data_IF_067235463446
#
_entry.id   IF_067235463446
#
_cell.length_a   1.000
_cell.length_b   1.000
_cell.length_c   1.000
_cell.angle_alpha   90.00
_cell.angle_beta   90.00
_cell.angle_gamma   90.00
#
_symmetry.space_group_name_H-M   'P 1'
#
loop_
_entity.id
_entity.type
_entity.pdbx_description
1 polymer ?
#
# COMPACT_ATOMS: atom_id res chain seq x y z
N UNK A 1 1.47 17.25 -11.55
CA UNK A 1 2.07 17.80 -12.08
C UNK A 1 1.87 19.36 -12.28
N UNK A 2 1.03 19.89 -13.10
CA UNK A 2 0.58 20.87 -13.77
C UNK A 2 0.09 21.80 -12.79
N UNK A 3 -1.14 21.19 -11.68
CA UNK A 3 -2.16 22.10 -11.23
C UNK A 3 -1.44 22.03 -9.45
N UNK A 4 -0.46 21.72 -9.16
CA UNK A 4 -0.13 21.22 -7.52
C UNK A 4 -0.70 20.24 -6.69
N UNK A 5 0.01 19.95 -6.27
CA UNK A 5 -0.38 18.66 -5.09
C UNK A 5 -1.99 18.45 -4.55
N UNK A 6 -1.89 19.93 -3.82
CA UNK A 6 -3.35 20.16 -2.87
C UNK A 6 -4.44 19.74 -3.84
N UNK A 7 -4.47 20.76 -5.09
CA UNK A 7 -5.54 20.59 -5.72
C UNK A 7 -6.28 18.93 -6.39
N UNK A 8 -4.97 18.32 -6.83
CA UNK A 8 -4.90 17.27 -7.26
C UNK A 8 -5.58 16.23 -6.21
N UNK A 9 -5.24 16.53 -4.94
CA UNK A 9 -5.98 15.49 -3.90
C UNK A 9 -7.41 15.46 -3.69
N UNK A 10 -7.67 17.11 -3.85
CA UNK A 10 -8.91 17.53 -3.37
C UNK A 10 -10.06 16.79 -4.35
N UNK A 11 -9.73 17.46 -5.66
CA UNK A 11 -10.24 16.80 -6.99
C UNK A 11 -10.30 14.72 -7.02
N UNK A 12 -8.81 14.16 -6.69
CA UNK A 12 -9.37 12.65 -6.59
C UNK A 12 -10.24 12.50 -4.87
N UNK A 13 -10.13 13.30 -3.91
CA UNK A 13 -10.85 12.42 -2.42
C UNK A 13 -12.38 13.33 -3.23
N UNK A 14 -12.81 14.25 -4.26
CA UNK A 14 -13.93 14.46 -4.35
C UNK A 14 -14.65 13.38 -5.30
N UNK A 15 -13.57 12.87 -6.58
CA UNK A 15 -14.36 12.00 -7.17
C UNK A 15 -14.82 10.45 -6.71
N UNK A 16 -13.81 10.38 -5.57
CA UNK A 16 -14.15 9.13 -4.40
C UNK A 16 -14.96 9.21 -3.89
N UNK A 17 -15.81 10.49 -3.09
CA UNK A 17 -16.63 10.65 -2.10
C UNK A 17 -17.81 10.47 -3.19
N UNK A 18 -18.21 11.31 -4.41
CA UNK A 18 -19.30 11.39 -5.25
C UNK A 18 -19.35 10.03 -5.57
N UNK A 19 -18.23 8.81 -6.21
CA UNK A 19 -18.67 7.80 -6.79
C UNK A 19 -19.10 6.98 -5.40
N UNK A 20 -18.32 6.86 -4.50
CA UNK A 20 -19.25 6.55 -3.09
C UNK A 20 -20.73 6.71 -2.61
N UNK A 21 -21.52 7.99 -3.09
CA UNK A 21 -22.09 8.32 -3.02
C UNK A 21 -23.58 7.58 -4.40
N UNK A 22 -22.69 7.67 -5.06
CA UNK A 22 -23.55 7.02 -6.33
C UNK A 22 -23.78 5.44 -5.92
N UNK A 23 -22.41 4.72 -5.28
CA UNK A 23 -22.81 3.40 -5.02
C UNK A 23 -24.18 3.33 -4.28
N UNK A 24 -24.64 3.82 -2.98
CA UNK A 24 -25.59 3.38 -2.84
C UNK A 24 -26.66 3.43 -3.20
N UNK A 25 -26.93 3.72 -4.05
CA UNK A 25 -28.41 3.94 -5.35
C UNK A 25 -27.89 3.09 -6.55
N UNK A 26 -26.78 2.13 -6.60
CA UNK A 26 -26.53 1.25 -7.38
C UNK A 26 -28.08 0.15 -7.40
N UNK A 27 -28.60 0.14 -8.79
CA UNK A 27 -29.72 -0.70 -9.20
C UNK A 27 -29.47 -2.08 -9.52
N UNK A 28 -27.88 -2.22 -9.59
CA UNK A 28 -27.26 -3.79 -10.13
C UNK A 28 -26.06 -4.10 -10.05
N UNK A 29 -25.52 -5.28 -10.60
CA UNK A 29 -24.33 -4.82 -10.67
C UNK A 29 -23.40 -4.61 -11.55
N UNK A 30 -23.76 -4.01 -12.98
CA UNK A 30 -23.43 -3.56 -13.66
C UNK A 30 -22.86 -2.22 -13.20
N UNK A 31 -24.25 -1.61 -12.60
CA UNK A 31 -24.25 -0.04 -12.07
C UNK A 31 -23.15 0.37 -10.90
N UNK A 32 -23.03 -1.03 -10.40
CA UNK A 32 -21.93 -1.13 -8.94
C UNK A 32 -20.70 -1.13 -9.74
N UNK A 33 -20.41 -2.02 -10.63
CA UNK A 33 -19.25 -2.29 -11.26
C UNK A 33 -18.37 -0.76 -11.69
N UNK A 34 -19.50 -0.13 -12.44
CA UNK A 34 -18.74 1.01 -13.55
C UNK A 34 -18.85 2.46 -12.23
N UNK A 35 -19.60 2.32 -11.31
CA UNK A 35 -19.60 3.46 -10.26
C UNK A 35 -18.13 3.17 -9.66
N UNK A 36 -17.66 1.59 -8.86
CA UNK A 36 -16.45 1.24 -8.29
C UNK A 36 -15.50 1.58 -9.31
N UNK A 37 -15.39 1.68 -10.59
CA UNK A 37 -14.25 1.45 -11.48
C UNK A 37 -14.21 3.12 -11.81
N UNK A 38 -15.01 3.85 -11.50
CA UNK A 38 -14.60 5.28 -11.46
C UNK A 38 -14.17 5.80 -10.28
N UNK A 39 -14.64 5.26 -8.99
CA UNK A 39 -14.14 5.64 -7.80
C UNK A 39 -12.45 5.00 -7.63
N UNK A 40 -12.36 4.20 -8.60
CA UNK A 40 -10.94 3.50 -8.43
C UNK A 40 -10.26 4.55 -9.33
N UNK A 41 -10.59 5.60 -10.20
CA UNK A 41 -9.73 6.38 -11.01
C UNK A 41 -9.28 7.36 -9.47
N UNK A 42 -10.16 7.61 -8.70
CA UNK A 42 -9.98 8.86 -7.26
C UNK A 42 -8.72 8.57 -6.79
N UNK A 43 -9.35 7.17 -6.26
CA UNK A 43 -8.33 6.41 -5.17
C UNK A 43 -6.90 5.99 -6.25
N UNK A 44 -7.17 5.69 -7.50
CA UNK A 44 -6.06 5.43 -7.59
C UNK A 44 -4.86 7.10 -8.49
N UNK A 45 -5.36 8.34 -8.34
CA UNK A 45 -4.62 9.12 -8.17
C UNK A 45 -3.91 9.68 -7.29
N UNK A 46 -4.83 9.87 -5.89
CA UNK A 46 -4.78 10.34 -4.67
C UNK A 46 -3.23 9.52 -4.12
N UNK A 47 -2.59 8.29 -4.43
CA UNK A 47 -1.89 7.66 -3.36
C UNK A 47 -0.45 8.21 -3.69
N UNK A 48 -0.26 8.55 -5.20
CA UNK A 48 0.98 8.57 -5.41
C UNK A 48 1.19 10.00 -4.86
N UNK A 49 0.28 11.23 -5.25
CA UNK A 49 0.48 12.24 -5.19
C UNK A 49 0.08 12.67 -3.73
N UNK A 50 0.03 12.05 -3.06
CA UNK A 50 0.04 11.86 -1.06
C UNK A 50 1.60 11.76 -0.64
N UNK A 51 1.85 10.40 -1.58
CA UNK A 51 3.14 10.21 -1.35
C UNK A 51 4.56 10.75 -1.66
N UNK A 52 4.35 11.71 -2.59
CA UNK A 52 5.10 12.75 -3.14
C UNK A 52 5.25 13.36 -2.30
N UNK A 53 4.02 14.50 -1.75
CA UNK A 53 3.73 15.54 -0.84
C UNK A 53 4.37 15.55 0.57
N UNK A 54 4.23 13.71 0.92
CA UNK A 54 4.75 13.31 2.47
C UNK A 54 6.76 13.25 2.28
N UNK A 55 6.97 12.99 1.05
CA UNK A 55 7.97 12.88 0.90
C UNK A 55 8.71 14.07 1.19
N UNK A 56 8.08 14.94 -0.11
CA UNK A 56 8.45 16.84 -0.19
C UNK A 56 8.59 17.64 1.16
N UNK A 57 7.98 16.98 1.83
CA UNK A 57 7.73 17.51 3.24
C UNK A 57 9.12 16.98 4.33
N UNK A 58 9.10 16.01 4.21
CA UNK A 58 9.47 14.93 5.51
C UNK A 58 11.02 15.20 5.03
N UNK A 59 11.58 15.50 6.43
CA UNK A 59 13.15 16.00 6.10
C UNK A 59 14.06 14.88 6.37
N UNK A 60 15.40 15.17 5.70
CA UNK A 60 16.14 13.73 5.42
C UNK A 60 16.15 12.68 6.11
N UNK A 61 16.44 12.76 7.47
CA UNK A 61 17.53 12.49 8.55
C UNK A 61 16.11 11.25 9.24
N UNK A 62 15.01 11.79 9.53
CA UNK A 62 13.61 10.44 9.55
C UNK A 62 12.62 10.25 8.08
N UNK A 63 13.34 10.20 7.13
CA UNK A 63 12.39 9.89 5.96
C UNK A 63 11.68 8.86 5.89
N UNK A 64 12.51 7.80 5.92
CA UNK A 64 11.96 6.40 6.10
C UNK A 64 11.23 6.25 7.07
N UNK A 65 11.53 6.06 8.36
CA UNK A 65 10.70 6.01 9.68
C UNK A 65 9.34 6.86 9.51
N UNK A 66 9.33 7.93 8.84
CA UNK A 66 8.31 8.92 8.31
C UNK A 66 7.20 8.34 7.63
N UNK A 67 7.73 7.90 6.64
CA UNK A 67 7.30 7.26 5.79
C UNK A 67 6.60 5.81 6.04
N UNK A 68 6.89 5.11 6.61
CA UNK A 68 6.32 3.99 7.16
C UNK A 68 5.12 4.21 8.29
N UNK A 69 5.59 5.30 8.96
CA UNK A 69 4.57 5.36 10.07
C UNK A 69 3.35 6.48 9.03
N UNK A 70 3.38 6.70 8.05
CA UNK A 70 2.34 7.27 6.81
C UNK A 70 1.77 6.14 6.38
N UNK A 71 2.56 4.76 5.91
CA UNK A 71 2.07 3.11 5.73
C UNK A 71 1.38 3.20 6.20
N UNK A 72 1.20 2.80 8.10
CA UNK A 72 1.09 2.43 9.02
C UNK A 72 -0.38 3.15 9.03
N UNK A 73 -0.77 4.20 8.40
CA UNK A 73 -1.95 4.79 8.36
C UNK A 73 -2.83 4.29 7.59
N UNK A 74 -2.57 3.36 6.33
CA UNK A 74 -3.59 2.67 5.49
C UNK A 74 -4.00 1.92 6.70
N UNK A 75 -3.19 1.10 7.19
CA UNK A 75 -3.81 -0.38 7.95
C UNK A 75 -4.55 -0.25 9.26
N UNK A 76 -4.07 1.30 9.78
CA UNK A 76 -5.25 1.22 10.49
C UNK A 76 -6.62 1.67 9.85
N UNK A 77 -6.66 2.50 8.79
CA UNK A 77 -7.90 2.71 7.83
C UNK A 77 -8.87 1.52 7.78
N UNK A 78 -7.69 0.26 7.29
CA UNK A 78 -8.08 -0.71 6.95
C UNK A 78 -8.90 -1.46 7.98
N UNK A 79 -8.12 -1.44 9.20
CA UNK A 79 -8.68 -2.03 10.40
C UNK A 79 -9.84 -1.56 10.80
N UNK A 80 -10.17 -0.01 11.25
CA UNK A 80 -11.24 1.14 11.59
C UNK A 80 -12.64 0.24 10.12
N UNK A 81 -11.97 0.61 8.75
CA UNK A 81 -13.63 0.06 7.97
C UNK A 81 -13.65 -1.67 8.36
N UNK A 82 -12.99 -2.08 8.79
CA UNK A 82 -13.07 -3.48 9.12
C UNK A 82 -14.35 -3.35 10.51
N UNK A 83 -13.48 -2.65 11.37
CA UNK A 83 -14.77 -2.35 12.61
C UNK A 83 -15.88 -2.08 11.97
N UNK A 84 -16.21 -1.20 11.59
CA UNK A 84 -16.97 -0.36 11.56
C UNK A 84 -17.91 -1.11 10.72
N UNK A 85 -17.40 -2.22 9.37
CA UNK A 85 -18.32 -2.84 9.26
C UNK A 85 -18.83 -3.83 10.05
N UNK A 86 -18.10 -4.37 10.55
CA UNK A 86 -18.88 -5.67 11.66
C UNK A 86 -20.03 -4.99 12.44
N UNK A 87 -19.90 -3.86 13.03
CA UNK A 87 -20.85 -2.98 13.52
C UNK A 87 -21.99 -2.37 13.22
N UNK A 88 -21.80 -2.14 11.66
CA UNK A 88 -22.42 -1.26 10.71
C UNK A 88 -23.18 -2.25 9.81
N UNK A 89 -22.97 -2.89 9.25
CA UNK A 89 -23.11 -3.96 7.72
C UNK A 89 -24.68 -5.10 8.60
N UNK A 90 -24.62 -5.32 9.66
CA UNK A 90 -25.91 -6.65 9.93
C UNK A 90 -26.94 -5.92 10.20
N UNK A 91 -27.03 -4.41 10.60
CA UNK A 91 -27.82 -3.82 11.13
C UNK A 91 -28.66 -2.68 10.11
N UNK A 92 -27.48 -2.36 9.43
CA UNK A 92 -27.84 -1.17 8.03
C UNK A 92 -27.36 -1.48 6.85
N UNK A 93 -26.84 -2.63 6.52
CA UNK A 93 -26.46 -3.08 5.05
C UNK A 93 -25.93 -2.50 4.31
N UNK A 94 -25.11 -2.93 3.32
CA UNK A 94 -23.54 -3.02 3.19
C UNK A 94 -23.66 -1.86 2.68
N UNK A 95 -24.72 -0.96 2.09
CA UNK A 95 -24.67 0.20 2.13
C UNK A 95 -23.90 1.50 2.34
N UNK A 96 -24.33 1.33 3.59
CA UNK A 96 -24.06 1.59 4.91
C UNK A 96 -22.20 2.22 5.39
N UNK A 97 -21.55 1.45 4.40
CA UNK A 97 -19.86 1.32 4.15
C UNK A 97 -19.56 2.38 3.07
N UNK A 98 -20.41 2.68 2.28
CA UNK A 98 -20.43 3.79 1.01
C UNK A 98 -20.68 4.89 1.88
N UNK A 99 -21.73 5.06 2.83
CA UNK A 99 -21.90 6.72 3.46
C UNK A 99 -20.46 7.01 4.53
N UNK A 100 -19.77 6.07 5.22
CA UNK A 100 -18.70 6.14 5.72
C UNK A 100 -17.21 6.68 5.00
N UNK A 101 -17.52 5.76 3.57
CA UNK A 101 -16.93 6.06 2.42
C UNK A 101 -16.62 7.51 1.59
N UNK A 102 -18.18 8.38 1.98
CA UNK A 102 -18.36 9.43 1.94
C UNK A 102 -17.22 10.70 3.21
N UNK A 103 -17.41 10.45 4.17
CA UNK A 103 -16.88 11.08 5.22
C UNK A 103 -15.36 11.76 5.08
N UNK A 104 -14.57 11.03 4.37
CA UNK A 104 -13.40 11.92 3.80
C UNK A 104 -13.17 13.08 3.11
N UNK A 105 -14.38 13.10 2.09
CA UNK A 105 -14.67 14.51 1.24
C UNK A 105 -14.99 16.07 2.25
N UNK A 106 -14.92 15.73 3.52
CA UNK A 106 -15.47 16.69 4.65
C UNK A 106 -14.01 17.31 4.76
N UNK A 107 -12.89 16.12 4.86
CA UNK A 107 -11.46 16.64 5.21
C UNK A 107 -10.74 17.69 4.28
N UNK A 108 -11.47 17.88 2.64
CA UNK A 108 -10.66 18.33 1.46
C UNK A 108 -11.13 19.93 2.18
N UNK A 109 -12.01 20.14 2.87
CA UNK A 109 -11.91 21.57 3.53
C UNK A 109 -10.81 22.21 4.35
N UNK A 110 -10.78 21.52 5.61
CA UNK A 110 -9.84 21.79 6.02
C UNK A 110 -8.45 21.48 5.31
N UNK A 111 -7.97 20.47 4.57
CA UNK A 111 -6.74 19.92 3.58
C UNK A 111 -6.67 21.78 2.90
N UNK A 112 -7.12 22.39 2.12
CA UNK A 112 -7.28 23.26 1.57
C UNK A 112 -6.91 24.74 2.30
N UNK A 113 -7.37 24.57 3.81
CA UNK A 113 -6.88 25.95 4.82
C UNK A 113 -5.30 25.71 5.68
N UNK A 114 -5.21 24.02 5.86
CA UNK A 114 -4.53 23.79 6.52
C UNK A 114 -3.03 23.49 6.42
N UNK A 115 -3.30 22.97 4.94
CA UNK A 115 -2.09 22.11 4.57
C UNK A 115 -1.48 23.74 3.52
N UNK A 116 0.03 23.72 3.02
CA UNK A 116 0.11 24.45 2.27
C UNK A 116 0.92 24.23 0.83
N UNK A 117 0.98 24.39 -0.64
CA UNK A 117 1.44 23.74 -1.48
C UNK A 117 3.31 23.35 -1.20
N UNK A 118 3.62 21.93 -1.69
CA UNK A 118 4.74 21.91 -1.98
C UNK A 118 5.84 22.96 -2.33
N UNK A 119 7.18 23.36 -1.35
CA UNK A 119 7.53 24.55 -1.39
C UNK A 119 8.49 24.29 -2.85
N UNK A 120 8.81 22.68 -3.26
CA UNK A 120 9.44 21.99 -4.32
C UNK A 120 8.96 22.41 -5.55
N UNK A 121 7.55 22.25 -5.25
CA UNK A 121 6.60 22.10 -6.56
C UNK A 121 6.33 23.84 -7.05
N UNK A 122 6.50 24.60 -6.01
CA UNK A 122 6.43 25.83 -6.10
C UNK A 122 7.72 26.15 -6.85
N UNK A 123 8.93 26.30 -6.51
CA UNK A 123 10.16 26.34 -7.27
C UNK A 123 10.01 25.86 -8.18
N UNK A 124 9.99 24.73 -8.82
CA UNK A 124 9.83 24.22 -9.95
C UNK A 124 9.00 24.61 -11.20
N UNK A 125 7.88 25.69 -10.50
CA UNK A 125 7.43 26.60 -11.54
C UNK A 125 7.71 27.84 -11.33
N UNK A 126 8.40 28.40 -10.75
CA UNK A 126 9.08 29.88 -10.74
C UNK A 126 8.32 30.64 -9.64
N UNK A 127 7.22 30.06 -8.56
CA UNK A 127 6.65 30.85 -7.33
C UNK A 127 7.70 31.23 -6.45
N UNK A 128 8.54 31.44 -6.78
CA UNK A 128 9.29 32.07 -5.81
C UNK A 128 9.03 32.27 -4.33
N UNK A 129 8.23 33.48 -4.41
CA UNK A 129 7.62 34.68 -3.45
C UNK A 129 6.93 33.83 -2.74
N UNK A 130 6.11 32.59 -3.15
CA UNK A 130 4.82 31.78 -2.73
C UNK A 130 5.81 30.14 -1.86
N UNK A 131 7.07 30.24 -2.34
CA UNK A 131 7.61 28.88 -2.01
C UNK A 131 8.47 29.40 -0.37
N UNK A 132 9.20 30.64 -0.44
CA UNK A 132 9.47 31.59 0.33
C UNK A 132 8.35 31.79 1.81
N UNK A 133 7.08 32.09 1.52
CA UNK A 133 6.32 32.58 2.59
C UNK A 133 6.33 31.00 3.12
N UNK A 134 5.70 29.94 1.96
CA UNK A 134 5.73 28.41 3.05
C UNK A 134 6.84 27.91 3.79
N UNK A 135 8.24 28.46 3.33
CA UNK A 135 9.28 27.62 3.87
C UNK A 135 8.94 28.58 5.28
N UNK A 136 8.81 30.28 5.31
CA UNK A 136 9.08 30.93 6.29
C UNK A 136 7.27 30.48 7.50
N UNK A 137 6.87 30.03 6.96
CA UNK A 137 5.49 29.38 7.54
C UNK A 137 6.29 28.03 8.44
N UNK A 138 6.83 27.85 8.01
CA UNK A 138 7.35 26.06 8.48
C UNK A 138 8.12 26.31 9.66
N UNK A 139 9.07 27.26 9.46
CA UNK A 139 9.96 27.32 10.35
C UNK A 139 9.59 28.01 10.70
N UNK A 140 9.46 29.12 11.68
CA UNK A 140 8.19 29.90 12.71
C UNK A 140 7.88 28.66 13.75
N UNK A 141 6.94 27.83 12.49
CA UNK A 141 6.12 26.52 13.43
C UNK A 141 7.44 25.81 14.34
N UNK A 142 8.65 25.26 13.18
CA UNK A 142 9.47 24.60 14.36
C UNK A 142 9.73 25.30 15.20
N UNK A 143 10.37 26.36 15.05
CA UNK A 143 10.65 27.45 16.27
C UNK A 143 10.07 27.57 17.55
N UNK A 144 8.84 27.82 17.33
CA UNK A 144 7.54 28.27 18.32
C UNK A 144 6.91 26.77 19.03
N UNK A 145 7.78 25.31 18.15
CA UNK A 145 7.58 23.98 18.98
C UNK A 145 9.30 23.78 19.78
N UNK A 146 10.33 24.48 19.88
CA UNK A 146 11.44 24.52 20.59
C UNK A 146 12.55 23.78 19.48
N UNK A 147 12.55 23.45 18.24
CA UNK A 147 13.03 22.97 17.34
C UNK A 147 14.47 24.10 16.98
N UNK A 148 15.56 23.68 17.05
CA UNK A 148 16.82 24.59 16.43
C UNK A 148 16.57 24.47 14.88
N UNK A 149 16.64 25.06 14.13
CA UNK A 149 16.88 25.08 12.64
C UNK A 149 18.35 24.83 12.33
N UNK A 150 19.03 23.94 11.78
CA UNK A 150 20.33 23.67 11.53
C UNK A 150 20.42 24.38 10.64
N UNK A 151 21.59 25.18 10.63
CA UNK A 151 21.73 25.88 9.36
C UNK A 151 22.18 25.51 8.01
N UNK A 152 21.64 26.21 7.19
CA UNK A 152 21.44 25.91 5.99
C UNK A 152 22.79 25.51 5.55
N UNK A 153 23.24 24.08 5.39
CA UNK A 153 24.40 24.00 4.78
C UNK A 153 24.23 24.94 3.24
N UNK A 154 25.34 25.51 3.17
CA UNK A 154 25.56 26.43 1.71
C UNK A 154 25.79 24.37 0.72
N UNK A 155 24.54 24.29 0.32
CA UNK A 155 24.89 23.16 -0.61
C UNK A 155 25.45 23.77 -2.33
N UNK A 156 26.63 23.93 -1.97
CA UNK A 156 27.56 23.86 -3.23
C UNK A 156 26.98 23.69 -4.49
N UNK A 157 26.45 25.27 -5.08
CA UNK A 157 25.71 25.06 -6.25
C UNK A 157 26.19 23.75 -7.10
N UNK A 158 25.85 22.78 -7.21
CA UNK A 158 25.33 21.10 -7.83
C UNK A 158 24.86 21.94 -9.09
N UNK A 159 25.08 22.29 -10.07
CA UNK A 159 24.92 22.98 -11.00
C UNK A 159 23.87 21.28 -11.68
N UNK A 160 23.06 21.30 -11.18
CA UNK A 160 22.30 20.29 -11.45
C UNK A 160 21.80 20.34 -13.16
N UNK A 161 22.81 19.96 -13.36
CA UNK A 161 22.69 19.42 -14.79
C UNK A 161 21.64 18.39 -14.96
N UNK A 162 20.42 18.72 -15.64
CA UNK A 162 19.59 18.00 -15.47
C UNK A 162 19.56 16.81 -16.39
N UNK A 163 20.25 15.57 -14.68
CA UNK A 163 20.38 14.13 -15.62
C UNK A 163 19.03 13.90 -16.11
N UNK A 164 19.36 13.23 -17.13
CA UNK A 164 18.31 12.61 -18.35
C UNK A 164 17.31 12.01 -17.46
N UNK A 165 15.71 12.37 -17.44
CA UNK A 165 15.25 11.67 -16.93
C UNK A 165 14.89 10.26 -17.37
N UNK A 166 14.85 9.17 -16.27
CA UNK A 166 14.67 8.08 -16.54
C UNK A 166 13.97 7.19 -17.12
N UNK A 167 14.59 6.47 -17.68
CA UNK A 167 13.90 5.91 -19.12
C UNK A 167 13.54 4.60 -18.52
N UNK A 168 12.31 3.80 -19.35
CA UNK A 168 11.76 2.75 -19.08
C UNK A 168 13.28 1.48 -19.69
N UNK A 169 13.43 2.12 -20.73
CA UNK A 169 14.76 1.08 -21.40
C UNK A 169 15.77 1.02 -20.08
N UNK A 170 15.95 2.10 -19.16
CA UNK A 170 17.48 2.04 -18.29
C UNK A 170 17.02 1.22 -17.51
N UNK A 171 15.58 1.02 -16.89
CA UNK A 171 15.24 -0.18 -15.92
C UNK A 171 15.22 -1.55 -16.40
N UNK A 172 15.59 -2.09 -17.94
CA UNK A 172 15.76 -3.23 -18.35
C UNK A 172 17.42 -3.39 -18.86
N UNK A 173 17.97 -2.81 -18.46
CA UNK A 173 19.36 -2.81 -18.61
C UNK A 173 19.68 -3.36 -17.79
N UNK A 174 21.27 -4.13 -17.76
CA UNK A 174 21.96 -5.10 -17.39
C UNK A 174 21.91 -5.30 -15.95
N UNK A 175 21.96 -4.08 -15.32
CA UNK A 175 21.74 -3.78 -13.52
C UNK A 175 20.54 -3.83 -12.75
N UNK A 176 19.91 -2.97 -13.74
CA UNK A 176 18.11 -2.90 -12.78
C UNK A 176 17.49 -3.72 -12.90
N UNK A 177 17.15 -4.54 -14.39
CA UNK A 177 16.75 -5.54 -15.33
C UNK A 177 16.37 -6.79 -14.28
N UNK A 178 17.87 -7.38 -13.57
CA UNK A 178 17.03 -8.22 -12.68
C UNK A 178 16.37 -7.84 -11.18
N UNK A 179 16.64 -6.61 -10.52
CA UNK A 179 15.85 -5.88 -9.77
C UNK A 179 14.64 -5.76 -10.35
N UNK A 180 14.15 -4.76 -11.62
CA UNK A 180 12.91 -4.77 -11.55
C UNK A 180 12.07 -5.74 -12.12
N UNK A 181 12.61 -7.30 -12.50
CA UNK A 181 11.66 -8.67 -12.17
C UNK A 181 11.60 -8.71 -11.04
N UNK A 182 12.72 -8.73 -10.06
CA UNK A 182 12.25 -9.18 -8.93
C UNK A 182 11.41 -8.34 -8.11
N UNK A 183 11.02 -7.25 -8.31
CA UNK A 183 10.28 -6.13 -7.40
C UNK A 183 9.08 -6.38 -8.07
N UNK A 184 8.71 -6.84 -9.19
CA UNK A 184 7.27 -6.90 -10.18
C UNK A 184 6.95 -8.46 -9.42
N UNK A 185 7.53 -9.14 -9.27
CA UNK A 185 7.48 -10.59 -8.63
C UNK A 185 7.07 -10.69 -7.14
N UNK A 186 7.66 -9.71 -6.66
CA UNK A 186 7.37 -9.35 -5.41
C UNK A 186 5.96 -8.58 -4.95
N UNK A 187 5.35 -7.72 -5.35
CA UNK A 187 4.60 -6.80 -6.26
C UNK A 187 3.26 -7.66 -6.42
N UNK A 188 3.60 -8.34 -7.96
CA UNK A 188 2.18 -9.64 -8.00
C UNK A 188 2.12 -10.21 -7.34
N UNK A 189 2.70 -11.11 -6.80
CA UNK A 189 3.16 -12.28 -6.05
C UNK A 189 2.29 -11.61 -4.52
N UNK A 190 3.01 -11.36 -3.49
CA UNK A 190 2.26 -10.82 -2.24
C UNK A 190 1.00 -9.90 -2.80
N UNK A 191 0.45 -9.10 -3.00
CA UNK A 191 -1.07 -8.76 -3.51
C UNK A 191 -1.92 -9.53 -4.37
N UNK A 192 -1.25 -10.28 -4.69
CA UNK A 192 -2.40 -11.32 -5.05
C UNK A 192 -3.08 -11.96 -4.17
N UNK A 193 -2.04 -12.65 -3.39
CA UNK A 193 -2.06 -13.61 -1.81
C UNK A 193 -3.07 -12.71 -0.83
N UNK A 194 -2.02 -11.41 -0.81
CA UNK A 194 -2.76 -10.46 -0.06
C UNK A 194 -4.40 -10.04 -0.19
N UNK A 195 -4.30 -9.49 -1.26
CA UNK A 195 -6.15 -9.43 -1.38
C UNK A 195 -6.88 -10.20 -1.88
N UNK A 196 -6.53 -11.44 -2.11
CA UNK A 196 -7.11 -12.73 -2.52
C UNK A 196 -7.68 -12.98 -0.98
N UNK A 197 -6.82 -13.32 -0.57
CA UNK A 197 -7.19 -13.52 1.58
C UNK A 197 -8.48 -12.34 1.55
N UNK A 198 -7.69 -11.00 1.87
CA UNK A 198 -8.21 -9.72 2.25
C UNK A 198 -10.07 -10.02 1.40
N UNK A 199 -9.99 -9.81 0.64
CA UNK A 199 -11.68 -10.02 -0.30
C UNK A 199 -12.11 -11.24 -0.02
N UNK A 200 -12.23 -12.55 -0.68
CA UNK A 200 -12.72 -13.40 -0.54
C UNK A 200 -12.85 -13.86 1.08
N UNK A 201 -11.90 -13.99 2.16
CA UNK A 201 -12.20 -15.06 2.77
C UNK A 201 -13.87 -14.83 3.84
N UNK A 202 -13.94 -13.02 4.36
CA UNK A 202 -15.19 -13.10 4.90
C UNK A 202 -16.53 -13.59 3.87
N UNK A 203 -16.38 -14.17 2.24
CA UNK A 203 -16.84 -14.54 1.51
C UNK A 203 -17.23 -15.77 1.52
N UNK A 204 -16.13 -16.41 1.94
CA UNK A 204 -15.94 -18.18 2.11
C UNK A 204 -16.99 -18.52 3.61
N UNK A 205 -16.25 -17.61 4.45
CA UNK A 205 -16.82 -17.87 6.08
C UNK A 205 -17.98 -18.39 5.39
N UNK A 206 -19.13 -17.15 5.06
CA UNK A 206 -20.52 -17.16 4.54
C UNK A 206 -20.99 -18.23 3.43
N UNK A 207 -20.35 -18.76 2.92
CA UNK A 207 -20.95 -19.37 1.22
C UNK A 207 -20.37 -20.59 1.77
N UNK A 208 -19.44 -21.40 2.70
CA UNK A 208 -19.00 -22.61 2.79
C UNK A 208 -19.02 -22.87 4.16
N UNK A 209 -19.01 -22.20 4.90
CA UNK A 209 -19.62 -22.38 6.37
C UNK A 209 -20.70 -21.76 6.94
N UNK A 210 -21.67 -21.49 6.01
CA UNK A 210 -22.85 -20.72 6.67
C UNK A 210 -23.12 -20.01 7.69
N UNK A 211 -21.56 -19.14 8.07
CA UNK A 211 -21.70 -18.42 9.09
C UNK A 211 -22.31 -17.14 8.94
N UNK A 212 -23.17 -16.67 10.04
CA UNK A 212 -23.72 -15.69 9.86
C UNK A 212 -22.99 -14.21 9.77
N UNK A 213 -23.64 -12.58 8.82
CA UNK A 213 -22.36 -11.86 8.32
C UNK A 213 -21.93 -11.55 9.49
N UNK A 214 -22.03 -11.05 10.67
CA UNK A 214 -21.55 -10.45 11.78
C UNK A 214 -20.39 -11.21 12.38
N UNK A 215 -20.62 -12.94 12.49
CA UNK A 215 -19.40 -13.40 12.31
C UNK A 215 -18.12 -13.73 11.27
N UNK A 216 -18.80 -13.50 9.55
CA UNK A 216 -17.51 -13.60 8.78
C UNK A 216 -16.63 -12.09 8.62
N UNK A 217 -17.74 -11.19 9.39
CA UNK A 217 -16.69 -9.60 8.78
C UNK A 217 -16.27 -9.60 10.03
N UNK A 218 -16.42 -10.57 11.04
CA UNK A 218 -15.73 -10.42 12.71
C UNK A 218 -14.45 -11.18 12.79
N UNK A 219 -14.15 -11.89 12.06
CA UNK A 219 -12.95 -12.97 11.78
C UNK A 219 -12.10 -11.92 10.78
N UNK A 220 -12.70 -10.90 9.46
CA UNK A 220 -11.91 -10.31 8.78
C UNK A 220 -11.27 -9.17 9.66
N UNK A 221 -12.57 -8.57 10.43
CA UNK A 221 -11.79 -7.65 11.29
C UNK A 221 -10.23 -8.22 12.58
N UNK A 222 -10.80 -9.02 13.21
CA UNK A 222 -9.33 -9.53 13.81
C UNK A 222 -8.71 -9.99 12.84
N UNK A 223 -8.31 -10.77 11.70
CA UNK A 223 -7.49 -10.87 10.87
C UNK A 223 -6.56 -9.60 10.43
N UNK A 224 -7.33 -8.08 10.21
CA UNK A 224 -6.83 -7.22 9.97
C UNK A 224 -6.03 -6.50 11.20
N UNK A 225 -6.72 -6.45 11.90
CA UNK A 225 -6.09 -6.47 13.31
C UNK A 225 -4.67 -6.80 13.68
N UNK A 226 -4.47 -8.19 13.80
CA UNK A 226 -3.27 -9.32 13.65
C UNK A 226 -2.70 -8.38 13.04
N UNK A 227 -2.93 -7.98 11.60
CA UNK A 227 -1.92 -7.56 10.74
C UNK A 227 -0.95 -6.80 11.32
N UNK A 228 -1.95 -5.40 11.31
CA UNK A 228 -1.79 -3.93 12.03
C UNK A 228 -0.73 -4.62 13.09
N UNK A 229 -1.11 -5.50 14.15
CA UNK A 229 0.53 -5.46 15.08
C UNK A 229 1.70 -6.29 14.41
N UNK A 230 1.48 -6.85 13.18
CA UNK A 230 2.50 -7.54 12.75
C UNK A 230 3.19 -6.88 11.97
N UNK A 231 2.45 -5.54 11.55
CA UNK A 231 3.25 -4.79 10.37
C UNK A 231 4.04 -3.25 11.46
N UNK A 232 3.46 -3.20 12.63
CA UNK A 232 3.96 -2.41 13.72
C UNK A 232 5.26 -3.24 13.98
N UNK A 233 5.61 -4.30 14.23
CA UNK A 233 6.66 -5.19 14.60
C UNK A 233 7.19 -4.95 13.73
N UNK A 234 7.10 -4.70 12.43
CA UNK A 234 7.72 -5.50 10.98
C UNK A 234 8.57 -3.82 11.10
N UNK A 235 7.75 -2.42 11.63
CA UNK A 235 8.10 -1.24 11.33
C UNK A 235 9.02 -0.95 12.21
N UNK A 236 9.62 -1.66 13.24
CA UNK A 236 10.57 -1.44 14.64
C UNK A 236 11.70 -2.44 14.36
N UNK A 237 11.75 -3.75 13.61
CA UNK A 237 12.66 -4.84 13.42
C UNK A 237 13.29 -4.66 12.06
N UNK A 238 12.70 -4.21 11.04
CA UNK A 238 13.53 -4.53 9.87
C UNK A 238 14.50 -4.28 9.62
N UNK A 239 15.05 -2.82 10.08
CA UNK A 239 15.93 -2.17 10.08
C UNK A 239 17.28 -3.02 10.26
N UNK A 240 16.92 -4.15 11.64
CA UNK A 240 17.80 -5.02 12.29
C UNK A 240 18.01 -6.27 11.99
N UNK A 241 16.84 -6.86 10.76
CA UNK A 241 16.76 -7.70 10.73
C UNK A 241 17.00 -7.97 9.07
N UNK A 242 17.10 -6.84 8.69
CA UNK A 242 17.54 -6.83 6.70
C UNK A 242 16.23 -7.15 6.24
N UNK A 243 16.14 -6.34 4.93
CA UNK A 243 15.15 -6.47 4.31
C UNK A 243 14.67 -7.75 3.09
N UNK A 244 16.04 -8.44 2.87
CA UNK A 244 15.84 -9.43 2.20
C UNK A 244 15.75 -11.01 2.69
N UNK A 245 16.37 -10.96 4.38
CA UNK A 245 15.48 -12.03 5.41
C UNK A 245 14.47 -11.81 5.96
N UNK A 246 13.95 -10.55 6.38
CA UNK A 246 12.43 -10.26 6.48
C UNK A 246 11.77 -10.64 5.40
N UNK A 247 11.89 -9.95 4.10
CA UNK A 247 10.75 -10.67 3.15
C UNK A 247 10.60 -12.05 2.71
N UNK A 248 11.83 -12.91 2.51
CA UNK A 248 12.28 -14.17 2.25
C UNK A 248 11.56 -15.08 3.68
N UNK A 249 11.80 -14.63 4.92
CA UNK A 249 11.23 -15.35 5.74
C UNK A 249 9.58 -15.46 6.17
N UNK A 250 9.25 -14.41 5.76
CA UNK A 250 7.50 -13.70 6.07
C UNK A 250 6.57 -14.26 5.03
N UNK A 251 8.04 -14.65 3.79
CA UNK A 251 6.79 -15.46 2.14
C UNK A 251 6.80 -16.85 2.68
N UNK A 252 7.87 -17.59 2.80
CA UNK A 252 8.22 -18.70 2.94
C UNK A 252 7.08 -18.98 4.38
N UNK A 253 7.15 -18.13 5.72
CA UNK A 253 6.31 -18.45 6.35
C UNK A 253 4.94 -18.57 6.32
N UNK A 254 4.43 -17.47 5.49
CA UNK A 254 3.23 -17.70 4.89
C UNK A 254 3.07 -19.17 3.90
N UNK A 255 3.56 -19.44 3.11
CA UNK A 255 3.67 -20.83 2.55
C UNK A 255 3.27 -22.12 3.31
N UNK A 256 3.84 -22.14 4.34
CA UNK A 256 3.74 -23.32 5.55
C UNK A 256 1.88 -23.12 5.70
N UNK A 257 1.25 -22.48 6.51
CA UNK A 257 -0.05 -22.55 7.12
C UNK A 257 -0.89 -22.53 5.58
N UNK A 258 -1.14 -22.10 4.77
CA UNK A 258 -1.50 -21.93 3.55
C UNK A 258 -1.53 -23.16 2.67
N UNK A 259 -0.28 -23.80 2.79
CA UNK A 259 -0.08 -25.23 2.76
C UNK A 259 -0.78 -26.57 3.33
N UNK A 260 -0.81 -26.60 4.91
CA UNK A 260 -1.61 -26.66 5.71
C UNK A 260 -3.35 -27.04 5.33
N UNK A 261 -3.54 -25.61 5.39
CA UNK A 261 -4.69 -25.81 5.15
C UNK A 261 -5.02 -26.36 3.50
N UNK A 262 -4.16 -26.51 2.74
CA UNK A 262 -4.78 -27.20 1.74
C UNK A 262 -4.95 -29.27 2.49
N UNK A 263 -3.83 -29.27 2.54
CA UNK A 263 -3.73 -30.46 2.93
C UNK A 263 -4.94 -31.16 4.09
N UNK A 264 -5.26 -29.93 5.38
CA UNK A 264 -6.28 -30.36 6.23
C UNK A 264 -7.53 -29.96 5.43
N UNK A 265 -7.42 -29.73 4.32
CA UNK A 265 -8.84 -29.73 3.53
C UNK A 265 -10.11 -28.17 4.20
N UNK A 266 -9.04 -27.20 4.69
CA UNK A 266 -10.14 -26.11 5.29
C UNK A 266 -11.65 -26.35 5.71
N UNK A 267 -11.23 -27.47 6.87
CA UNK A 267 -13.03 -28.07 6.89
C UNK A 267 -13.26 -27.82 8.04
N UNK A 268 -12.52 -26.59 8.67
CA UNK A 268 -13.77 -25.79 9.75
C UNK A 268 -13.38 -24.15 9.74
N UNK A 269 -14.03 -22.78 10.25
CA UNK A 269 -14.00 -22.10 10.15
C UNK A 269 -12.59 -22.26 11.50
N UNK A 270 -12.49 -22.05 12.04
CA UNK A 270 -11.65 -21.53 13.35
C UNK A 270 -10.40 -21.83 12.97
N UNK A 271 -9.94 -23.35 11.91
CA UNK A 271 -8.75 -23.68 11.32
C UNK A 271 -8.48 -22.88 10.34
N UNK A 272 -9.37 -22.88 9.57
CA UNK A 272 -9.12 -21.44 8.21
C UNK A 272 -8.32 -20.29 9.14
N UNK A 273 -8.91 -19.46 9.79
CA UNK A 273 -9.19 -18.37 11.00
C UNK A 273 -7.50 -18.41 11.06
N UNK A 274 -7.04 -19.76 12.00
CA UNK A 274 -6.28 -19.96 12.70
C UNK A 274 -4.83 -19.92 11.42
N UNK A 275 -4.86 -20.50 10.95
CA UNK A 275 -3.81 -21.12 9.95
C UNK A 275 -3.61 -19.69 8.66
N UNK A 276 -4.40 -19.09 7.96
CA UNK A 276 -5.13 -17.80 7.01
C UNK A 276 -4.64 -16.52 7.75
N UNK A 277 -4.55 -16.46 9.21
CA UNK A 277 -4.30 -14.90 9.52
C UNK A 277 -2.77 -15.07 10.04
N UNK A 278 -2.34 -15.83 10.14
CA UNK A 278 -0.55 -15.53 10.65
C UNK A 278 -0.32 -15.65 8.96
N UNK A 279 -0.41 -16.36 7.76
CA UNK A 279 -0.20 -16.15 6.75
C UNK A 279 -0.49 -15.17 6.12
N UNK A 280 -1.75 -13.88 5.81
CA UNK A 280 -2.23 -12.88 5.93
C UNK A 280 -0.86 -11.55 6.49
N UNK A 281 -0.86 -11.69 8.05
CA UNK A 281 -0.25 -10.80 8.22
C UNK A 281 1.33 -11.11 7.67
N UNK A 282 1.43 -12.23 8.16
CA UNK A 282 2.91 -12.06 7.15
C UNK A 282 3.29 -11.64 6.12
N UNK A 283 2.31 -11.78 4.89
CA UNK A 283 2.21 -10.99 3.72
C UNK A 283 2.22 -9.45 3.94
N UNK A 284 1.04 -9.30 4.45
CA UNK A 284 0.85 -7.72 4.92
C UNK A 284 1.76 -7.19 5.32
N UNK A 285 3.13 -7.39 6.36
CA UNK A 285 4.27 -6.82 6.22
C UNK A 285 5.57 -6.75 4.85
N UNK A 286 5.26 -7.67 4.21
CA UNK A 286 5.94 -7.81 2.83
C UNK A 286 5.29 -6.55 2.00
N UNK A 287 3.80 -6.22 1.96
CA UNK A 287 3.11 -5.40 0.86
C UNK A 287 3.48 -4.41 1.09
N UNK A 288 3.10 -3.69 3.22
CA UNK A 288 3.34 -2.28 3.37
C UNK A 288 5.08 -2.26 3.16
N UNK A 289 5.92 -2.67 3.44
CA UNK A 289 7.23 -2.46 3.48
C UNK A 289 7.61 -2.47 1.64
N UNK A 290 7.19 -2.44 0.64
CA UNK A 290 7.59 -2.82 -0.53
C UNK A 290 7.70 -1.45 -1.53
N UNK A 291 7.45 -0.18 -1.01
CA UNK A 291 7.20 1.03 -1.67
C UNK A 291 8.69 1.02 -0.67
N UNK A 292 9.04 1.40 0.48
CA UNK A 292 9.95 1.46 0.93
C UNK A 292 11.66 1.18 0.28
N UNK A 293 11.15 -0.44 -0.05
CA UNK A 293 12.38 -1.29 -0.67
C UNK A 293 12.69 -0.85 -2.15
N UNK A 294 11.57 -0.15 -2.93
CA UNK A 294 11.33 -0.32 -4.08
C UNK A 294 12.01 0.95 -4.34
N UNK A 295 11.59 2.28 -3.50
CA UNK A 295 12.80 3.00 -3.44
C UNK A 295 14.35 3.10 -2.65
N UNK A 296 14.52 2.00 -2.74
CA UNK A 296 16.00 1.92 -2.00
C UNK A 296 16.68 0.99 -3.32
N UNK A 297 15.89 0.65 -4.48
CA UNK A 297 16.74 -0.42 -5.45
C UNK A 297 16.96 0.50 -6.51
N UNK A 298 16.24 1.86 -6.61
CA UNK A 298 16.44 2.93 -7.98
C UNK A 298 16.89 3.63 -7.48
N UNK A 299 17.73 4.42 -8.26
CA UNK A 299 18.68 5.51 -7.78
C UNK A 299 17.46 6.72 -8.04
N UNK A 300 17.55 8.07 -7.73
CA UNK A 300 16.63 9.37 -7.64
C UNK A 300 15.89 9.57 -9.13
N UNK A 301 16.29 9.26 -10.22
CA UNK A 301 15.66 9.68 -11.25
C UNK A 301 15.00 8.59 -11.88
N UNK A 302 15.08 7.41 -11.63
CA UNK A 302 14.00 5.99 -11.81
C UNK A 302 13.38 5.78 -10.34
N UNK A 303 13.39 6.41 -9.83
CA UNK A 303 12.63 5.89 -8.21
C UNK A 303 11.23 6.07 -8.46
N UNK A 304 10.75 7.21 -9.33
CA UNK A 304 9.43 6.83 -9.29
C UNK A 304 8.64 6.30 -10.38
N UNK A 305 9.55 5.86 -11.39
CA UNK A 305 8.96 5.23 -12.52
C UNK A 305 8.80 3.89 -11.95
N UNK A 306 10.14 3.51 -11.22
CA UNK A 306 10.15 2.03 -10.75
C UNK A 306 9.25 1.80 -9.30
N UNK A 307 8.46 2.86 -8.86
CA UNK A 307 7.33 2.97 -7.91
C UNK A 307 6.37 3.09 -8.73
N UNK A 308 6.24 3.46 -9.49
CA UNK A 308 4.78 3.59 -10.54
C UNK A 308 4.28 2.20 -11.02
N UNK A 309 5.41 1.55 -11.73
CA UNK A 309 5.34 0.54 -12.71
C UNK A 309 5.79 -0.90 -11.45
N UNK A 310 5.96 -0.67 -10.22
CA UNK A 310 5.80 -1.78 -9.35
C UNK A 310 4.13 -1.82 -9.07
N UNK A 311 3.40 -0.16 -8.74
CA UNK A 311 1.82 -0.13 -8.39
C UNK A 311 1.25 -0.20 -9.54
N UNK A 312 1.74 -0.94 -10.75
CA UNK A 312 0.91 -1.03 -12.00
C UNK A 312 0.51 -2.83 -11.30
N UNK A 313 1.47 -3.29 -11.02
CA UNK A 313 1.80 -5.05 -10.90
C UNK A 313 1.38 -5.16 -9.91
N UNK A 314 1.21 -4.65 -8.91
CA UNK A 314 0.30 -4.57 -7.52
C UNK A 314 -1.09 -4.57 -7.61
N UNK A 315 -1.72 -3.64 -8.51
CA UNK A 315 -2.88 -3.85 -9.39
C UNK A 315 -3.45 -4.89 -9.93
N UNK A 316 -2.52 -5.30 -10.49
CA UNK A 316 -2.28 -6.70 -11.48
C UNK A 316 -2.54 -8.02 -10.67
N UNK A 317 -1.65 -8.17 -9.54
CA UNK A 317 -1.79 -9.13 -8.54
C UNK A 317 -3.29 -9.15 -7.59
N UNK A 318 -3.33 -7.69 -7.13
CA UNK A 318 -4.87 -7.31 -6.47
C UNK A 318 -5.99 -7.46 -7.34
N UNK A 319 -5.95 -7.93 -8.78
CA UNK A 319 -6.95 -8.17 -9.44
C UNK A 319 -7.04 -10.03 -9.95
N UNK A 320 -6.18 -10.25 -9.84
CA UNK A 320 -5.36 -12.08 -9.97
C UNK A 320 -6.30 -13.07 -8.74
N UNK A 321 -5.75 -12.12 -7.65
CA UNK A 321 -6.19 -12.94 -6.37
C UNK A 321 -7.86 -13.58 -6.13
N UNK A 322 -8.61 -12.66 -6.19
CA UNK A 322 -10.10 -12.77 -6.60
C UNK A 322 -10.60 -13.74 -7.62
N UNK A 323 -9.89 -13.28 -8.57
CA UNK A 323 -10.42 -13.99 -10.31
C UNK A 323 -9.58 -15.46 -9.41
N UNK A 324 -8.51 -15.96 -9.30
CA UNK A 324 -8.40 -17.57 -9.03
C UNK A 324 -9.08 -17.67 -8.27
N UNK A 325 -9.49 -17.30 -7.10
CA UNK A 325 -10.02 -17.76 -6.25
C UNK A 325 -11.42 -18.14 -6.72
N UNK A 326 -12.44 -17.30 -7.51
CA UNK A 326 -13.63 -17.85 -8.08
C UNK A 326 -13.61 -18.91 -9.65
N UNK A 327 -12.43 -18.62 -9.98
CA UNK A 327 -11.91 -20.05 -10.84
C UNK A 327 -11.80 -21.32 -10.30
N UNK A 328 -10.91 -21.37 -9.24
CA UNK A 328 -10.64 -22.43 -8.51
C UNK A 328 -12.21 -22.89 -7.36
N UNK A 329 -12.90 -22.27 -7.13
CA UNK A 329 -14.29 -22.06 -6.63
C UNK A 329 -14.67 -23.19 -7.59
N UNK A 330 -14.90 -22.57 -8.66
CA UNK A 330 -16.22 -23.34 -9.53
C UNK A 330 -15.96 -24.86 -9.64
N UNK A 331 -14.89 -25.61 -9.41
CA UNK A 331 -14.85 -26.88 -9.32
C UNK A 331 -15.34 -27.09 -7.80
N UNK A 332 -15.64 -26.67 -6.70
CA UNK A 332 -16.53 -27.19 -6.05
C UNK A 332 -15.84 -27.29 -4.58
N UNK A 333 -14.64 -26.83 -4.33
CA UNK A 333 -13.39 -27.46 -3.22
C UNK A 333 -12.90 -25.54 -3.58
N UNK A 334 -12.90 -25.21 -2.05
CA UNK A 334 -11.53 -24.41 -1.65
C UNK A 334 -10.37 -24.45 -1.20
N UNK A 335 -9.93 -25.97 -1.07
CA UNK A 335 -8.53 -26.51 -0.49
C UNK A 335 -7.39 -26.07 -1.75
N UNK A 336 -7.66 -26.37 -3.14
CA UNK A 336 -7.01 -25.25 -3.68
C UNK A 336 -6.43 -24.09 -3.91
N UNK A 337 -7.01 -23.36 -3.87
CA UNK A 337 -7.22 -21.87 -3.46
C UNK A 337 -5.84 -21.77 -2.62
N UNK A 338 -5.36 -22.45 -1.41
CA UNK A 338 -4.70 -22.53 -0.67
C UNK A 338 -3.56 -22.96 -1.19
N UNK A 339 -3.83 -23.76 -1.60
CA UNK A 339 -2.36 -24.46 -1.73
C UNK A 339 -1.42 -23.52 -3.57
N UNK A 340 -2.43 -22.99 -4.25
CA UNK A 340 -1.94 -21.49 -5.31
C UNK A 340 -1.65 -20.51 -4.76
N UNK A 341 -2.10 -20.16 -3.83
CA UNK A 341 -1.41 -18.69 -3.06
C UNK A 341 0.12 -19.35 -1.96
N UNK A 342 -0.35 -20.77 -1.51
CA UNK A 342 0.99 -21.63 -1.06
C UNK A 342 2.42 -21.37 -1.81
N UNK A 343 1.94 -21.82 -2.96
CA UNK A 343 2.80 -22.04 -4.25
C UNK A 343 3.61 -20.53 -4.87
N UNK A 344 2.42 -19.44 -4.82
CA UNK A 344 3.13 -18.59 -5.45
C UNK A 344 3.79 -17.49 -3.91
N UNK A 345 3.39 -17.70 -2.51
CA UNK A 345 4.12 -17.38 -1.62
C UNK A 345 5.59 -17.96 -1.69
N UNK A 346 5.55 -19.12 -1.78
CA UNK A 346 6.97 -19.88 -1.63
C UNK A 346 7.63 -19.46 -3.05
N UNK A 347 7.04 -19.72 -4.09
CA UNK A 347 8.35 -19.27 -5.28
C UNK A 347 8.12 -17.52 -5.29
N UNK A 348 7.50 -17.09 -4.91
CA UNK A 348 8.21 -15.42 -4.66
C UNK A 348 9.26 -15.45 -3.46
N UNK A 349 9.35 -15.95 -2.41
CA UNK A 349 10.21 -15.97 -1.04
C UNK A 349 11.70 -16.62 -2.11
N UNK A 350 11.49 -18.05 -2.58
CA UNK A 350 12.94 -18.53 -3.35
C UNK A 350 13.19 -17.18 -3.83
N UNK A 351 12.56 -16.40 -5.01
CA UNK A 351 12.67 -15.74 -5.82
C UNK A 351 13.81 -14.49 -4.91
N UNK A 352 13.44 -13.83 -4.20
CA UNK A 352 13.24 -13.24 -3.01
C UNK A 352 14.89 -13.90 -2.48
N UNK A 353 15.00 -15.26 -2.21
CA UNK A 353 16.23 -15.65 -0.89
C UNK A 353 16.84 -15.21 -2.19
N UNK A 354 16.92 -15.42 -3.51
CA UNK A 354 17.94 -16.36 -4.52
C UNK A 354 18.70 -14.87 -5.34
N UNK A 355 17.74 -13.93 -4.91
CA UNK A 355 18.28 -12.58 -6.13
C UNK A 355 17.98 -10.95 -5.32
N UNK A 356 17.13 -11.03 -4.28
CA UNK A 356 16.71 -10.06 -3.27
C UNK A 356 18.35 -9.15 -2.78
N UNK A 357 19.04 -8.27 -3.55
CA UNK A 357 20.54 -7.53 -2.89
C UNK A 357 19.75 -7.13 -1.23
N UNK A 358 20.86 -7.38 -0.20
CA UNK A 358 20.15 -6.27 0.63
C UNK A 358 20.74 -4.97 1.08
N UNK A 359 19.59 -4.27 1.25
CA UNK A 359 19.56 -2.88 1.22
C UNK A 359 19.87 -2.09 2.73
N UNK A 360 19.87 -2.84 4.25
CA UNK A 360 19.67 -2.27 5.21
C UNK A 360 21.32 -2.03 5.41
N UNK A 361 21.86 -0.69 6.31
CA UNK A 361 22.37 0.25 6.37
C UNK A 361 23.76 0.82 5.16
N UNK A 362 23.03 0.25 4.29
CA UNK A 362 23.87 0.70 3.07
C UNK A 362 23.50 2.28 2.42
N UNK A 363 24.39 3.15 1.82
CA UNK A 363 24.02 4.58 1.49
C UNK A 363 23.53 3.82 -0.35
N UNK A 364 22.60 4.90 -0.63
CA UNK A 364 21.66 4.28 -1.77
C UNK A 364 22.40 4.82 -2.75
N UNK A 365 23.56 5.27 -2.77
CA UNK A 365 24.69 5.74 -3.74
C UNK A 365 25.52 4.67 -4.00
N UNK A 366 25.80 3.46 -2.60
CA UNK A 366 26.17 2.57 -3.15
C UNK A 366 25.51 1.46 -3.78
N UNK A 367 24.18 1.28 -3.25
CA UNK A 367 23.05 0.69 -4.37
C UNK A 367 22.96 0.36 -5.32
N UNK A 368 22.65 2.03 -5.83
CA UNK A 368 22.36 2.59 -7.15
C UNK A 368 23.62 3.80 -8.03
N UNK A 369 24.55 3.50 -8.30
CA UNK A 369 25.69 4.33 -8.81
C UNK A 369 24.67 4.95 -9.99
#
# INVERSE_FOLDING_TARGET
ERIGRLPVLAIAIGIFAAMSAACIFAWGPASLIAFRFLQGIGTGGEVPVASAYVNELSGARKRGRFFLLYELLFLVGLTAAGAIGYLMVPKLGWQSMFIVGMVPVALVVPLRFFLSESPRWLINRGRFAEADKVICRLENSAIRHGQELPEPKPTAAVLVQPKPAGSVKEMFGPLYGPRTLLLWAMWFGAYMINNGLLTWLPTLYRTVFDLPVDQAIGYGFAMTGIALVASFICAMTIDKVGRRRWYTGALLFASIPLSTLYVLGASTPIMVFALATPAFAALQTVTYSLYLYSGELYPTRLRSLGAGLGSAWLRAGSIAGPWVIGLVMSGGSIAPVFLTFAAVAALTGLVVLRWAPETSGKALEELSP
#
